data_IF_071424624280
#
_entry.id   IF_071424624280
#
_cell.length_a   1.000
_cell.length_b   1.000
_cell.length_c   1.000
_cell.angle_alpha   90.00
_cell.angle_beta   90.00
_cell.angle_gamma   90.00
#
_symmetry.space_group_name_H-M   'P 1'
#
loop_
_entity.id
_entity.type
_entity.pdbx_description
1 polymer ?
#
# COMPACT_ATOMS: atom_id res chain seq x y z
N UNK A 1 -13.99 -1.48 -4.09
CA UNK A 1 -12.31 -1.16 -3.36
C UNK A 1 -12.57 -0.01 -2.56
N UNK A 2 -12.65 0.38 -1.46
CA UNK A 2 -12.98 1.03 -0.45
C UNK A 2 -11.16 0.91 0.21
N UNK A 3 -10.89 2.20 0.70
CA UNK A 3 -9.36 2.70 1.00
C UNK A 3 -9.74 4.06 1.84
N UNK A 4 -9.15 3.87 3.58
CA UNK A 4 -9.63 4.48 4.26
C UNK A 4 -7.70 4.52 5.02
N UNK A 5 -7.22 5.67 5.48
CA UNK A 5 -5.93 6.20 6.05
C UNK A 5 -6.46 6.82 7.37
N UNK A 6 -5.41 6.38 8.85
CA UNK A 6 -5.37 6.84 9.73
C UNK A 6 -4.28 7.11 10.05
N UNK A 7 -3.99 8.50 10.79
CA UNK A 7 -2.70 8.89 11.36
C UNK A 7 -2.72 8.72 13.17
N UNK A 8 -1.88 8.30 13.33
CA UNK A 8 -2.10 7.74 14.97
C UNK A 8 -0.47 8.69 15.67
N UNK A 9 -0.19 8.87 16.60
CA UNK A 9 1.11 9.26 16.73
C UNK A 9 2.49 8.69 16.77
N UNK A 10 2.55 7.49 16.32
CA UNK A 10 3.90 6.95 15.60
C UNK A 10 3.73 5.88 14.91
N UNK A 11 2.30 5.81 14.25
CA UNK A 11 1.88 5.31 12.69
C UNK A 11 1.23 6.13 11.65
N UNK A 12 0.76 5.10 10.84
CA UNK A 12 -0.67 5.03 9.96
C UNK A 12 -1.35 3.36 10.02
N UNK A 13 -2.26 3.75 10.22
CA UNK A 13 -3.36 2.62 9.83
C UNK A 13 -4.12 2.82 8.31
N UNK A 14 -3.73 1.56 7.42
CA UNK A 14 -4.02 1.78 6.22
C UNK A 14 -5.34 0.53 5.93
N UNK A 15 -6.32 1.01 6.14
CA UNK A 15 -7.84 0.15 6.01
C UNK A 15 -8.47 -0.10 4.53
N UNK A 16 -8.18 -1.37 3.88
CA UNK A 16 -9.02 -1.78 2.52
C UNK A 16 -9.78 -2.68 3.14
N UNK A 17 -10.59 -2.93 1.37
CA UNK A 17 -11.33 -4.22 1.19
C UNK A 17 -10.76 -4.56 -0.39
N UNK A 18 -11.06 -5.60 -0.52
CA UNK A 18 -10.88 -6.02 -1.98
C UNK A 18 -11.78 -6.64 -2.49
N UNK A 19 -11.79 -6.98 -3.95
CA UNK A 19 -13.13 -7.61 -4.87
C UNK A 19 -12.73 -8.10 -5.50
N UNK A 20 -12.69 -9.93 -5.85
CA UNK A 20 -13.39 -9.82 -4.17
C UNK A 20 -12.88 -10.17 -2.81
N UNK A 21 -14.12 -10.21 -1.78
CA UNK A 21 -13.35 -9.92 -0.69
C UNK A 21 -13.18 -10.73 -0.27
N UNK A 22 -11.88 -10.52 0.64
CA UNK A 22 -10.86 -11.55 1.63
C UNK A 22 -11.83 -12.48 2.71
N UNK A 23 -10.94 -13.58 2.87
CA UNK A 23 -11.35 -14.24 3.86
C UNK A 23 -10.22 -15.80 4.36
N UNK A 24 -10.92 -15.89 5.54
CA UNK A 24 -9.69 -17.17 6.04
C UNK A 24 -9.39 -18.59 5.17
N UNK A 25 -10.22 -18.83 4.69
CA UNK A 25 -10.77 -19.90 3.18
C UNK A 25 -9.88 -18.94 1.78
N UNK A 26 -10.16 -17.77 1.83
CA UNK A 26 -9.83 -17.95 -0.01
C UNK A 26 -8.94 -16.15 0.16
N UNK A 27 -7.74 -16.23 0.44
CA UNK A 27 -6.92 -15.11 1.51
C UNK A 27 -6.73 -14.33 -0.05
N UNK A 28 -6.48 -13.18 0.38
CA UNK A 28 -6.17 -11.81 -1.05
C UNK A 28 -4.95 -11.63 -0.54
N UNK A 29 -4.27 -10.99 -1.32
CA UNK A 29 -2.77 -10.53 -1.33
C UNK A 29 -2.77 -9.35 -2.03
N UNK A 30 -2.15 -8.01 -1.68
CA UNK A 30 -1.67 -6.44 -1.82
C UNK A 30 -0.53 -5.81 -1.31
N UNK A 31 -0.48 -5.15 -2.53
CA UNK A 31 0.79 -4.82 -2.07
C UNK A 31 0.24 -2.62 -2.03
N UNK A 32 0.99 -2.02 -1.20
CA UNK A 32 1.02 -0.98 -0.39
C UNK A 32 1.70 0.28 -1.23
N UNK A 33 1.51 1.42 -1.83
CA UNK A 33 2.07 2.11 -2.61
C UNK A 33 2.10 3.45 -1.84
N UNK A 34 3.07 4.10 -1.69
CA UNK A 34 3.50 5.16 -0.89
C UNK A 34 4.18 6.48 -1.75
N UNK A 35 3.54 7.32 -1.70
CA UNK A 35 4.31 8.77 -2.85
C UNK A 35 3.69 9.87 -2.16
N UNK A 36 4.63 11.20 -2.14
CA UNK A 36 4.24 12.50 -2.37
C UNK A 36 3.46 13.13 -2.82
N UNK A 37 2.77 12.64 -3.99
CA UNK A 37 1.60 13.12 -5.08
C UNK A 37 0.48 12.28 -5.00
N UNK A 38 0.04 12.95 -5.43
CA UNK A 38 -2.02 12.27 -5.85
C UNK A 38 -2.08 11.11 -6.45
N UNK A 39 -0.86 11.31 -7.65
CA UNK A 39 -0.85 10.51 -8.63
C UNK A 39 0.01 9.18 -8.73
N UNK A 40 0.04 8.48 -6.99
CA UNK A 40 0.77 7.23 -6.45
C UNK A 40 0.03 6.12 -7.33
N UNK A 41 1.20 5.32 -7.86
CA UNK A 41 1.08 3.82 -8.29
C UNK A 41 2.00 3.43 -8.97
N UNK A 42 1.95 1.94 -9.17
CA UNK A 42 3.44 1.10 -9.80
C UNK A 42 4.59 2.18 -10.28
N UNK A 43 4.02 2.91 -10.96
CA UNK A 43 4.62 3.59 -12.12
C UNK A 43 5.72 5.27 -10.98
N UNK A 44 5.12 5.12 -9.98
CA UNK A 44 5.16 6.57 -9.47
C UNK A 44 4.90 6.51 -7.93
N UNK A 45 6.22 5.96 -7.46
CA UNK A 45 6.32 5.24 -5.53
C UNK A 45 7.52 6.29 -5.24
N UNK A 46 7.64 6.47 -4.44
CA UNK A 46 8.75 6.64 -3.44
C UNK A 46 9.01 5.41 -2.39
N UNK A 47 8.44 4.56 -2.30
CA UNK A 47 8.09 3.31 -1.06
C UNK A 47 7.00 2.34 -1.42
N UNK A 48 6.91 1.26 -1.44
CA UNK A 48 6.30 -0.22 -0.96
C UNK A 48 6.53 -1.19 -0.49
N UNK A 49 4.91 -1.70 0.03
CA UNK A 49 5.16 -2.27 1.07
C UNK A 49 5.75 -3.98 0.86
N UNK A 50 6.02 -4.54 1.09
CA UNK A 50 6.09 -6.52 1.23
C UNK A 50 4.09 -6.73 0.89
N UNK A 51 4.22 -7.83 -0.09
CA UNK A 51 3.03 -8.63 -0.20
C UNK A 51 2.55 -8.49 1.53
N UNK A 52 1.14 -7.89 1.22
CA UNK A 52 0.36 -8.03 2.92
C UNK A 52 -0.62 -8.86 2.45
N UNK A 53 -0.65 -10.40 3.27
CA UNK A 53 -1.92 -11.35 3.26
C UNK A 53 -3.26 -10.52 3.87
N UNK A 54 -4.47 -10.14 3.24
CA UNK A 54 -5.70 -10.37 3.85
C UNK A 54 -6.35 -11.89 4.39
N UNK A 55 -6.36 -11.46 5.35
CA UNK A 55 -7.43 -12.56 5.89
C UNK A 55 -8.90 -12.71 5.94
N UNK A 56 -9.30 -10.93 5.96
CA UNK A 56 -10.44 -10.64 6.16
C UNK A 56 -10.99 -9.39 5.07
N UNK A 57 -12.36 -8.94 5.08
CA UNK A 57 -12.53 -7.88 4.11
C UNK A 57 -13.28 -6.76 5.48
N UNK A 58 -13.08 -5.81 5.95
CA UNK A 58 -12.32 -4.95 5.59
C UNK A 58 -10.57 -5.77 6.59
N UNK A 59 -9.74 -5.34 5.58
CA UNK A 59 -7.89 -5.79 6.42
C UNK A 59 -7.55 -4.41 6.68
N UNK A 60 -6.63 -4.23 7.61
CA UNK A 60 -5.98 -3.13 8.26
C UNK A 60 -4.58 -3.65 8.40
N UNK A 61 -4.06 -3.02 8.08
CA UNK A 61 -2.14 -3.03 8.19
C UNK A 61 -2.17 -1.50 8.87
N UNK A 62 -0.49 -1.93 9.67
CA UNK A 62 0.25 -0.36 10.16
C UNK A 62 1.12 -0.37 9.33
N UNK A 63 1.56 0.79 9.61
CA UNK A 63 2.75 1.60 8.84
C UNK A 63 3.77 2.15 10.36
N UNK A 64 4.31 1.49 10.95
CA UNK A 64 5.32 2.52 11.88
C UNK A 64 5.80 3.61 11.39
N UNK A 65 6.31 4.93 12.38
CA UNK A 65 6.64 6.21 12.13
C UNK A 65 8.11 5.73 11.61
N UNK A 66 8.96 4.74 12.15
CA UNK A 66 10.02 4.41 12.02
C UNK A 66 10.44 3.80 10.46
N UNK A 67 9.20 2.69 10.12
CA UNK A 67 9.14 2.33 8.50
C UNK A 67 9.11 3.53 7.67
N UNK A 68 8.31 4.34 8.24
CA UNK A 68 7.56 5.50 7.10
C UNK A 68 9.24 6.11 7.00
N UNK A 69 10.06 6.64 8.47
CA UNK A 69 11.05 6.82 8.14
C UNK A 69 11.81 6.13 7.07
N UNK A 70 12.01 5.13 7.61
CA UNK A 70 13.41 4.17 6.24
C UNK A 70 12.78 4.03 4.83
N UNK A 71 11.74 4.39 4.70
CA UNK A 71 11.01 4.69 3.82
C UNK A 71 11.25 5.97 3.01
N UNK A 72 12.50 6.74 3.59
CA UNK A 72 12.22 8.13 3.27
C UNK A 72 11.38 9.53 3.35
N UNK A 73 10.58 8.96 4.10
CA UNK A 73 9.28 10.39 4.57
C UNK A 73 9.58 10.59 5.64
N UNK A 74 9.51 12.47 6.04
CA UNK A 74 9.25 12.89 6.87
C UNK A 74 8.67 13.22 7.81
N UNK A 75 8.63 13.28 9.16
CA UNK A 75 7.12 13.40 10.16
C UNK A 75 6.93 14.76 9.53
N UNK A 76 5.33 15.00 9.72
CA UNK A 76 4.80 16.44 9.60
C UNK A 76 4.38 16.69 7.74
N UNK A 77 4.97 15.65 6.95
CA UNK A 77 4.99 15.91 5.35
C UNK A 77 3.62 15.12 5.04
N UNK A 78 3.22 15.55 3.91
CA UNK A 78 1.53 14.67 3.15
C UNK A 78 2.24 14.10 2.19
N UNK A 79 1.73 12.81 2.56
CA UNK A 79 1.72 11.40 1.86
C UNK A 79 0.68 11.24 1.11
N UNK A 80 0.81 10.55 0.12
CA UNK A 80 -0.64 9.59 -0.75
C UNK A 80 -0.32 7.94 -0.81
N UNK A 81 -1.48 6.85 -0.29
CA UNK A 81 -1.24 5.86 -0.24
C UNK A 81 -2.04 5.22 -0.98
N UNK A 82 -2.17 4.39 -1.79
CA UNK A 82 -2.81 3.45 -2.74
C UNK A 82 -1.83 2.23 -2.59
N UNK A 83 -3.17 1.75 -2.47
CA UNK A 83 -3.31 -0.15 -2.80
C UNK A 83 -3.71 -1.10 -3.45
N UNK A 84 -2.83 -1.70 -4.28
CA UNK A 84 -3.33 -2.44 -5.34
C UNK A 84 -3.12 -4.04 -5.24
N UNK A 85 -4.32 -4.80 -5.63
CA UNK A 85 -4.85 -6.26 -5.52
C UNK A 85 -3.12 -6.85 -6.06
N UNK A 86 -2.53 -8.11 -5.92
CA UNK A 86 -1.50 -8.95 -6.01
C UNK A 86 -1.92 -10.37 -6.15
N UNK A 87 -0.64 -11.24 -6.80
CA UNK A 87 -0.81 -11.95 -6.17
C UNK A 87 0.03 -13.08 -5.17
N UNK A 88 -0.39 -14.39 -4.75
CA UNK A 88 0.79 -14.61 -3.77
C UNK A 88 1.82 -14.32 -3.99
N UNK A 89 2.24 -15.04 -5.38
CA UNK A 89 3.92 -15.01 -5.23
C UNK A 89 3.88 -13.64 -6.36
N UNK A 90 4.70 -12.89 -5.38
CA UNK A 90 4.57 -11.60 -6.22
C UNK A 90 5.97 -11.81 -7.56
N UNK A 91 5.74 -11.26 -8.99
CA UNK A 91 7.15 -11.49 -9.61
C UNK A 91 7.56 -10.64 -10.06
N UNK A 92 7.88 -9.32 -8.65
CA UNK A 92 8.18 -8.09 -9.22
C UNK A 92 9.72 -8.53 -9.40
N UNK A 93 10.44 -7.59 -10.59
CA UNK A 93 11.55 -7.35 -10.84
C UNK A 93 12.31 -6.10 -11.23
N UNK A 94 13.44 -6.36 -11.33
CA UNK A 94 14.31 -4.65 -11.46
C UNK A 94 14.41 -4.81 -12.87
N UNK A 95 14.28 -4.10 -13.43
CA UNK A 95 14.61 -3.62 -14.92
C UNK A 95 15.05 -2.22 -15.45
N UNK A 96 16.22 -2.37 -15.56
CA UNK A 96 17.17 -0.56 -16.03
C UNK A 96 17.09 -0.09 -14.93
N UNK A 97 16.85 -0.73 -14.01
CA UNK A 97 16.94 0.36 -12.14
C UNK A 97 15.53 0.89 -11.87
N UNK A 98 14.31 0.34 -12.58
CA UNK A 98 13.02 0.67 -12.42
C UNK A 98 12.57 -0.78 -11.35
N UNK A 99 11.76 -0.97 -10.45
CA UNK A 99 10.70 -2.13 -9.78
C UNK A 99 9.91 -1.66 -11.19
N UNK A 100 9.73 -3.30 -11.67
CA UNK A 100 8.09 -4.00 -12.69
C UNK A 100 7.56 -4.56 -11.66
N UNK A 101 6.06 -4.52 -11.88
CA UNK A 101 5.25 -5.03 -10.87
C UNK A 101 4.43 -5.83 -11.97
N UNK A 102 4.57 -6.96 -12.40
CA UNK A 102 3.48 -7.34 -13.65
C UNK A 102 2.22 -7.84 -12.76
N UNK A 103 2.50 -8.61 -11.89
CA UNK A 103 1.26 -9.04 -11.41
C UNK A 103 0.36 -8.25 -10.68
N UNK A 104 0.34 -6.75 -10.73
CA UNK A 104 -0.15 -5.92 -9.93
C UNK A 104 -1.57 -5.59 -11.00
N UNK A 105 -2.84 -5.71 -10.38
CA UNK A 105 -4.00 -5.55 -10.48
C UNK A 105 -4.50 -3.53 -10.91
N UNK A 106 -4.32 -3.16 -11.74
CA UNK A 106 -3.94 -1.20 -11.79
C UNK A 106 -5.95 -1.25 -11.89
N UNK A 107 -6.33 -1.96 -11.15
CA UNK A 107 -7.92 -1.16 -10.85
C UNK A 107 -7.79 -1.47 -9.95
N UNK A 108 -7.88 -0.23 -8.31
CA UNK A 108 -7.35 0.20 -7.21
C UNK A 108 -8.34 1.44 -7.19
N UNK A 109 -8.61 1.08 -5.49
CA UNK A 109 -9.04 2.65 -5.29
C UNK A 109 -8.66 3.70 -5.81
N UNK A 110 -8.68 4.99 -5.31
CA UNK A 110 -8.23 6.33 -4.96
C UNK A 110 -7.19 6.43 -4.38
N UNK A 111 -6.51 7.40 -4.84
CA UNK A 111 -5.33 7.23 -3.33
C UNK A 111 -6.00 8.25 -2.21
N UNK A 112 -5.48 8.14 -0.91
CA UNK A 112 -5.79 8.42 0.38
C UNK A 112 -4.73 9.27 0.81
N UNK A 113 -4.66 10.46 1.19
CA UNK A 113 -3.75 11.11 1.81
C UNK A 113 -3.90 10.98 3.36
N UNK A 114 -2.25 11.00 3.45
CA UNK A 114 -2.33 10.99 5.30
C UNK A 114 -1.20 12.19 5.78
N UNK A 115 -1.08 12.31 7.03
CA UNK A 115 0.29 12.73 7.32
C UNK A 115 1.28 12.30 7.80
N UNK A 116 2.43 11.87 7.57
CA UNK A 116 3.15 11.27 8.17
C UNK A 116 3.19 11.74 9.96
N UNK A 117 3.02 10.99 10.93
CA UNK A 117 3.54 11.28 12.41
C UNK A 117 4.59 11.97 12.77
#
# INVERSE_FOLDING_TARGET
>A
MNLSVTSNANEIEITYEMSPAANSNTPRYALVFLFEGSNVSPANYTAFTEVRQANSSPTTITITASELSDFGFTSGEQIYVRVYGDSFYSNDYEENGASVFPNVNLTSAQAVSVVVP
#
